data_IF_943763246249
#
_entry.id   IF_943763246249
#
_cell.length_a   1.000
_cell.length_b   1.000
_cell.length_c   1.000
_cell.angle_alpha   90.00
_cell.angle_beta   90.00
_cell.angle_gamma   90.00
#
_symmetry.space_group_name_H-M   'P 1'
#
loop_
_entity.id
_entity.type
_entity.pdbx_description
1 polymer ?
#
# COMPACT_ATOMS: atom_id res chain seq x y z
N UNK A 1 -4.87 8.66 5.36
CA UNK A 1 -3.77 7.32 3.99
C UNK A 1 -2.41 7.48 4.16
N UNK A 2 -1.85 8.29 5.47
CA UNK A 2 -0.43 8.67 6.02
C UNK A 2 0.29 6.99 5.79
N UNK A 3 -0.31 5.89 6.72
CA UNK A 3 0.41 4.90 5.91
C UNK A 3 0.92 3.75 4.61
N UNK A 4 0.03 4.46 3.82
CA UNK A 4 0.13 3.73 2.45
C UNK A 4 1.65 4.59 1.72
N UNK A 5 1.83 5.61 2.19
CA UNK A 5 2.91 7.04 1.73
C UNK A 5 4.36 6.24 1.67
N UNK A 6 4.32 4.98 2.39
CA UNK A 6 5.86 4.50 2.45
C UNK A 6 5.98 3.52 0.88
N UNK A 7 4.70 2.77 0.46
CA UNK A 7 4.87 2.37 -1.20
C UNK A 7 5.08 3.61 -2.09
N UNK A 8 4.37 4.22 -1.92
CA UNK A 8 4.65 5.83 -3.24
C UNK A 8 6.10 5.90 -2.98
N UNK A 9 6.08 6.23 -1.97
CA UNK A 9 8.16 6.90 -1.65
C UNK A 9 9.20 5.64 -2.29
N UNK A 10 8.79 4.24 -2.03
CA UNK A 10 9.48 3.40 -2.54
C UNK A 10 9.44 2.95 -3.67
N UNK A 11 8.16 2.99 -4.22
CA UNK A 11 8.12 2.63 -5.78
C UNK A 11 8.93 3.97 -6.58
N UNK A 12 8.70 5.37 -5.97
CA UNK A 12 9.50 6.22 -6.50
C UNK A 12 10.91 6.32 -6.37
N UNK A 13 11.33 5.91 -5.32
CA UNK A 13 13.03 5.82 -5.20
C UNK A 13 13.50 4.85 -5.99
N UNK A 14 12.84 3.58 -6.39
CA UNK A 14 13.12 2.18 -6.99
C UNK A 14 13.09 2.29 -8.46
N UNK A 15 12.14 3.47 -8.67
CA UNK A 15 11.89 3.55 -10.29
C UNK A 15 12.06 5.06 -11.46
N UNK A 16 12.26 6.19 -10.40
CA UNK A 16 12.53 7.75 -11.08
C UNK A 16 14.24 7.76 -10.67
N UNK A 17 14.94 8.35 -11.42
CA UNK A 17 16.49 8.72 -11.24
C UNK A 17 16.11 10.38 -10.77
N UNK A 18 17.03 10.92 -10.81
CA UNK A 18 17.03 12.18 -10.49
C UNK A 18 16.93 13.36 -11.59
N UNK A 19 17.49 12.53 -12.88
CA UNK A 19 17.38 13.67 -14.19
C UNK A 19 15.98 12.78 -14.67
N UNK A 20 15.49 11.98 -14.44
CA UNK A 20 13.82 11.42 -15.09
C UNK A 20 13.09 12.83 -15.21
N UNK A 21 12.56 13.17 -16.01
CA UNK A 21 10.98 13.71 -16.71
C UNK A 21 10.19 12.93 -16.27
N UNK A 22 9.14 13.79 -15.47
CA UNK A 22 7.46 13.31 -15.42
C UNK A 22 7.43 12.74 -17.07
N UNK A 23 6.74 11.13 -17.02
CA UNK A 23 5.87 11.02 -18.07
C UNK A 23 5.02 9.61 -18.07
N UNK A 24 4.47 9.15 -19.13
CA UNK A 24 3.49 7.83 -18.81
C UNK A 24 4.38 6.80 -18.05
N UNK A 25 5.10 6.35 -18.36
CA UNK A 25 5.91 5.35 -17.47
C UNK A 25 6.14 5.80 -16.13
N UNK A 26 6.39 6.37 -15.89
CA UNK A 26 6.54 6.71 -13.95
C UNK A 26 4.81 6.40 -13.70
N UNK A 27 3.90 7.67 -14.56
CA UNK A 27 2.52 7.40 -14.37
C UNK A 27 2.15 6.29 -14.17
N UNK A 28 2.33 5.52 -15.17
CA UNK A 28 1.94 3.71 -14.77
C UNK A 28 2.47 3.04 -13.53
N UNK A 29 3.68 3.33 -13.19
CA UNK A 29 4.24 2.66 -12.34
C UNK A 29 3.98 3.09 -11.01
N UNK A 30 3.81 4.17 -10.55
CA UNK A 30 2.68 4.53 -9.61
C UNK A 30 0.97 4.01 -9.55
N UNK A 31 0.70 3.67 -10.69
CA UNK A 31 -0.88 3.12 -10.73
C UNK A 31 -1.05 1.53 -10.19
N UNK A 32 0.42 1.28 -10.66
CA UNK A 32 0.39 -0.16 -10.55
C UNK A 32 0.82 -0.68 -8.65
N UNK A 33 0.79 0.50 -7.76
CA UNK A 33 0.92 0.41 -6.66
C UNK A 33 -0.13 -0.37 -6.09
N UNK A 34 -1.39 0.33 -6.69
CA UNK A 34 -2.65 -0.31 -6.64
C UNK A 34 -2.96 -1.88 -6.33
N UNK A 35 -2.01 -2.65 -7.27
CA UNK A 35 -2.06 -3.71 -6.80
C UNK A 35 -0.64 -4.60 -6.70
N UNK A 36 0.33 -4.40 -5.63
CA UNK A 36 1.24 -4.21 -5.23
C UNK A 36 0.75 -4.92 -3.95
N UNK A 37 1.51 -6.33 -2.97
CA UNK A 37 1.46 -6.92 -2.09
C UNK A 37 1.69 -6.24 -0.99
N UNK A 38 1.00 -6.63 -0.06
CA UNK A 38 1.84 -6.24 1.53
C UNK A 38 0.78 -7.34 2.34
N UNK A 39 1.68 -7.19 3.26
CA UNK A 39 0.95 -8.04 4.61
C UNK A 39 0.09 -7.53 5.08
N UNK A 40 -1.15 -8.37 5.51
CA UNK A 40 -2.07 -6.81 6.67
C UNK A 40 -2.46 -8.24 7.45
N UNK A 41 -2.45 -8.32 8.67
CA UNK A 41 -3.04 -9.09 9.72
C UNK A 41 -2.50 -10.10 9.38
N UNK A 42 -1.26 -10.83 9.13
CA UNK A 42 -0.57 -12.05 9.09
C UNK A 42 -0.58 -12.38 7.49
N UNK A 43 -1.83 -11.93 6.60
CA UNK A 43 -2.23 -12.34 5.21
C UNK A 43 -1.80 -11.59 4.06
N UNK A 44 -1.19 -12.25 2.84
CA UNK A 44 -0.43 -11.33 1.89
C UNK A 44 -1.97 -10.85 0.74
N UNK A 45 -2.06 -9.41 0.91
CA UNK A 45 -3.02 -9.01 0.19
C UNK A 45 -2.80 -7.85 -1.05
N UNK A 46 -3.23 -7.47 -1.68
CA UNK A 46 -3.03 -6.25 -2.70
C UNK A 46 -3.46 -4.93 -1.64
N UNK A 47 -2.82 -3.88 -2.26
CA UNK A 47 -2.81 -2.22 -1.33
C UNK A 47 -4.58 -2.54 -1.83
N UNK A 48 -4.87 -2.66 -2.31
CA UNK A 48 -6.48 -2.29 -3.00
C UNK A 48 -7.76 -2.79 -1.78
N UNK A 49 -7.05 -4.48 -2.04
CA UNK A 49 -8.18 -4.96 -0.97
C UNK A 49 -7.73 -5.03 0.30
N UNK A 50 -7.24 -4.30 0.78
CA UNK A 50 -6.37 -4.14 2.45
C UNK A 50 -7.03 -2.89 2.72
N UNK A 51 -6.30 -1.98 2.03
CA UNK A 51 -7.24 -0.55 2.72
C UNK A 51 -8.68 -0.52 3.30
N UNK A 52 -9.51 -1.12 2.32
CA UNK A 52 -10.95 -1.65 2.53
C UNK A 52 -11.48 -2.22 3.97
N UNK A 53 -10.21 -3.35 4.60
CA UNK A 53 -10.06 -3.62 5.84
C UNK A 53 -9.68 -2.41 6.51
N UNK A 54 -8.91 -2.45 6.15
CA UNK A 54 -7.94 -0.90 7.44
C UNK A 54 -9.10 0.12 7.88
N UNK A 55 -9.48 0.44 6.53
CA UNK A 55 -10.50 1.64 6.91
C UNK A 55 -11.87 0.95 7.67
N UNK A 56 -12.37 -0.02 7.71
CA UNK A 56 -13.67 -1.31 8.67
C UNK A 56 -12.67 -0.85 9.96
N UNK A 57 -11.63 -1.33 10.06
CA UNK A 57 -10.43 -1.74 11.34
C UNK A 57 -10.26 -0.06 12.05
N UNK A 58 -10.54 0.60 11.28
CA UNK A 58 -9.99 1.73 12.09
C UNK A 58 -11.67 2.82 12.43
N UNK A 59 -12.68 2.37 11.51
CA UNK A 59 -14.03 2.67 12.53
C UNK A 59 -14.38 1.84 13.87
N UNK A 60 -13.93 0.59 13.61
CA UNK A 60 -13.75 -0.21 14.51
C UNK A 60 -13.14 0.07 16.08
N UNK A 61 -12.17 0.59 15.92
CA UNK A 61 -10.95 1.19 16.84
C UNK A 61 -11.44 2.35 17.56
N UNK A 62 -11.73 3.05 16.89
CA UNK A 62 -12.63 4.54 17.01
C UNK A 62 -13.56 4.16 18.40
N UNK A 63 -14.43 3.28 17.15
CA UNK A 63 -15.59 3.43 18.21
C UNK A 63 -15.62 2.22 19.44
N UNK A 64 -14.52 1.61 19.89
CA UNK A 64 -14.13 0.78 20.78
C UNK A 64 -13.13 1.51 21.69
N UNK A 65 -12.68 3.04 21.48
CA UNK A 65 -11.03 3.68 22.06
C UNK A 65 -10.29 2.90 22.43
N UNK A 66 -10.13 1.44 21.25
CA UNK A 66 -8.36 0.49 20.92
C UNK A 66 -8.26 0.42 20.07
N UNK A 67 -7.03 0.95 19.86
CA UNK A 67 -5.93 1.18 18.72
C UNK A 67 -5.63 -0.14 18.69
N UNK A 68 -5.54 -1.50 19.27
CA UNK A 68 -4.97 -2.76 18.96
C UNK A 68 -5.93 -3.16 18.01
N UNK A 69 -7.00 -2.59 17.67
CA UNK A 69 -8.13 -3.21 16.89
C UNK A 69 -7.59 -2.80 15.22
N UNK A 70 -7.23 -1.71 15.31
CA UNK A 70 -6.37 -1.06 13.84
C UNK A 70 -5.57 -1.68 12.78
N UNK A 71 -6.32 -1.98 11.81
CA UNK A 71 -5.17 -3.20 11.07
C UNK A 71 -4.28 -2.38 10.18
N UNK A 72 -3.10 -2.84 9.87
CA UNK A 72 -2.02 -1.77 9.04
C UNK A 72 -1.42 -2.29 7.86
N UNK A 73 -0.82 -1.94 7.11
CA UNK A 73 -0.04 -2.52 5.72
C UNK A 73 1.14 -2.71 6.63
N UNK A 74 1.88 -3.96 6.30
CA UNK A 74 3.18 -3.83 6.47
C UNK A 74 3.73 -4.00 5.33
N UNK A 75 5.16 -3.50 4.85
CA UNK A 75 5.85 -3.29 4.14
C UNK A 75 6.57 -4.05 3.62
N UNK A 76 6.42 -5.16 2.83
CA UNK A 76 7.10 -6.84 2.33
C UNK A 76 8.06 -5.99 0.74
N UNK A 77 8.92 -6.88 0.32
CA UNK A 77 9.80 -6.72 -0.77
C UNK A 77 8.57 -6.25 -2.00
N UNK A 78 8.70 -5.41 -2.71
CA UNK A 78 7.66 -4.99 -3.92
C UNK A 78 7.62 -6.20 -4.79
N UNK A 79 6.68 -6.86 -5.18
CA UNK A 79 5.80 -7.88 -5.47
C UNK A 79 4.36 -7.26 -6.06
N UNK A 80 4.63 -7.61 -7.49
CA UNK A 80 3.19 -7.30 -8.20
C UNK A 80 2.51 -8.71 -7.71
N UNK A 81 1.42 -8.43 -7.46
CA UNK A 81 0.38 -9.75 -6.86
C UNK A 81 0.15 -10.37 -8.68
N UNK A 82 0.86 -11.88 -8.53
CA UNK A 82 0.21 -12.68 -9.80
C UNK A 82 -1.18 -13.09 -9.82
N UNK A 83 -2.35 -12.60 -10.36
CA UNK A 83 -3.66 -13.61 -10.15
C UNK A 83 -2.63 -14.95 -11.16
N UNK A 84 -3.16 -16.20 -10.50
CA UNK A 84 -3.50 -17.68 -10.61
C UNK A 84 -4.77 -17.85 -11.49
#
# INVERSE_FOLDING_TARGET
>A
MEPLRAFVDVTVAMNVKEDDEWNAEIRKKLFEILNVEAIWNGEKQSITNGVDQMIKSYTTACRQTDASLLLLPELVNINTHTYE
#
